data_IF_780898697315
#
_entry.id   IF_780898697315
#
_cell.length_a   1.000
_cell.length_b   1.000
_cell.length_c   1.000
_cell.angle_alpha   90.00
_cell.angle_beta   90.00
_cell.angle_gamma   90.00
#
_symmetry.space_group_name_H-M   'P 1'
#
loop_
_entity.id
_entity.type
_entity.pdbx_description
1 polymer ?
#
# COMPACT_ATOMS: atom_id res chain seq x y z
N UNK A 1 -1.88 -85.36 -10.89
CA UNK A 1 -2.29 -83.92 -10.11
C UNK A 1 -1.14 -82.88 -10.17
N UNK A 2 -2.01 -82.05 -10.70
CA UNK A 2 -1.10 -80.69 -11.51
C UNK A 2 -1.02 -79.76 -10.15
N UNK A 3 0.21 -79.33 -10.33
CA UNK A 3 0.29 -78.45 -9.51
C UNK A 3 1.33 -77.16 -10.64
N UNK A 4 0.62 -75.68 -10.31
CA UNK A 4 0.41 -74.60 -11.30
C UNK A 4 1.64 -73.90 -10.68
N UNK A 5 2.44 -73.36 -11.80
CA UNK A 5 3.39 -72.42 -11.87
C UNK A 5 2.63 -71.02 -10.52
N UNK A 6 3.89 -70.62 -9.75
CA UNK A 6 3.83 -69.76 -8.70
C UNK A 6 4.20 -68.32 -9.36
N UNK A 7 3.55 -66.84 -9.43
CA UNK A 7 3.43 -66.23 -10.07
C UNK A 7 4.74 -65.47 -10.26
N UNK A 8 5.65 -64.54 -11.12
CA UNK A 8 7.19 -64.26 -11.30
C UNK A 8 7.54 -62.70 -10.41
N UNK A 9 8.52 -62.79 -9.70
CA UNK A 9 9.84 -62.02 -10.00
C UNK A 9 9.10 -60.53 -9.32
N UNK A 10 9.13 -60.56 -8.14
CA UNK A 10 9.70 -59.13 -7.90
C UNK A 10 11.05 -58.79 -7.83
N UNK A 11 11.33 -57.85 -9.06
CA UNK A 11 12.58 -57.47 -9.42
C UNK A 11 12.92 -56.21 -7.99
N UNK A 12 13.41 -56.47 -6.98
CA UNK A 12 14.14 -55.37 -6.43
C UNK A 12 15.09 -54.49 -7.14
N UNK A 13 14.65 -53.47 -7.29
CA UNK A 13 14.94 -52.46 -8.12
C UNK A 13 16.23 -52.29 -7.62
N UNK A 14 17.65 -52.91 -7.93
CA UNK A 14 18.67 -52.32 -7.37
C UNK A 14 19.20 -51.11 -7.28
N UNK A 15 19.92 -50.19 -6.80
CA UNK A 15 19.99 -48.89 -6.18
C UNK A 15 21.23 -48.74 -7.93
N UNK A 16 22.13 -49.70 -7.83
CA UNK A 16 23.18 -49.38 -9.29
C UNK A 16 22.16 -48.83 -10.63
N UNK A 17 21.00 -49.60 -10.92
CA UNK A 17 20.10 -49.62 -12.08
C UNK A 17 19.41 -48.44 -11.82
N UNK A 18 19.48 -48.10 -10.39
CA UNK A 18 18.66 -46.51 -10.56
C UNK A 18 19.09 -45.23 -10.89
N UNK A 19 20.26 -45.73 -10.43
CA UNK A 19 22.05 -45.07 -10.77
C UNK A 19 22.58 -44.91 -11.56
N UNK A 20 22.62 -46.14 -12.95
CA UNK A 20 22.69 -46.07 -13.96
C UNK A 20 21.60 -45.67 -15.12
N UNK A 21 20.12 -45.60 -14.74
CA UNK A 21 19.21 -45.28 -15.33
C UNK A 21 19.36 -43.85 -15.07
N UNK A 22 19.53 -42.87 -13.63
CA UNK A 22 19.96 -41.33 -13.58
C UNK A 22 21.03 -41.22 -14.34
N UNK A 23 22.65 -41.91 -14.71
CA UNK A 23 23.38 -41.13 -15.49
C UNK A 23 22.73 -40.83 -17.06
N UNK A 24 22.17 -42.34 -17.59
CA UNK A 24 21.44 -42.00 -19.06
C UNK A 24 20.55 -41.44 -19.18
N UNK A 25 19.89 -40.80 -18.58
CA UNK A 25 18.80 -39.73 -18.15
C UNK A 25 20.04 -38.60 -18.16
N UNK A 26 20.47 -38.13 -17.31
CA UNK A 26 21.56 -36.82 -17.40
C UNK A 26 21.95 -37.06 -18.97
N UNK A 27 22.82 -37.97 -18.84
CA UNK A 27 23.76 -37.91 -20.25
C UNK A 27 22.89 -37.10 -21.58
N UNK A 28 21.61 -37.87 -21.07
CA UNK A 28 20.79 -37.82 -22.59
C UNK A 28 20.09 -36.57 -22.80
N UNK A 29 20.21 -35.74 -21.39
CA UNK A 29 19.52 -34.96 -21.54
C UNK A 29 20.62 -33.56 -21.76
N UNK A 30 22.22 -33.95 -21.49
CA UNK A 30 22.62 -33.26 -21.31
C UNK A 30 23.09 -32.41 -23.18
N UNK A 31 22.79 -34.02 -23.76
CA UNK A 31 23.24 -33.93 -24.94
C UNK A 31 21.74 -33.35 -26.01
N UNK A 32 20.76 -33.59 -25.74
CA UNK A 32 19.40 -32.44 -26.10
C UNK A 32 19.74 -31.23 -25.81
N UNK A 33 20.12 -30.23 -25.12
CA UNK A 33 20.33 -30.02 -24.37
C UNK A 33 21.04 -28.39 -25.02
N UNK A 34 20.25 -28.18 -26.14
CA UNK A 34 20.59 -26.37 -26.93
C UNK A 34 20.99 -25.23 -26.21
N UNK A 35 21.97 -24.38 -26.63
CA UNK A 35 22.73 -23.92 -25.48
C UNK A 35 22.32 -22.64 -25.30
N UNK A 36 20.66 -22.41 -25.47
CA UNK A 36 19.82 -21.54 -24.93
C UNK A 36 19.06 -22.15 -24.16
N UNK A 37 18.84 -23.37 -23.80
CA UNK A 37 18.50 -23.73 -22.41
C UNK A 37 19.20 -23.96 -21.36
N UNK A 38 20.60 -24.22 -21.71
CA UNK A 38 21.58 -23.97 -20.47
C UNK A 38 21.59 -22.70 -20.14
N UNK A 39 21.19 -21.32 -20.86
CA UNK A 39 21.47 -20.50 -20.52
C UNK A 39 20.06 -20.16 -19.60
N UNK A 40 19.17 -20.94 -20.02
CA UNK A 40 17.87 -20.20 -19.28
C UNK A 40 17.52 -21.12 -17.52
N UNK A 41 18.18 -22.47 -17.96
CA UNK A 41 17.99 -23.39 -16.90
C UNK A 41 19.31 -22.33 -15.75
N UNK A 42 20.50 -22.37 -16.70
CA UNK A 42 21.44 -21.62 -15.51
C UNK A 42 21.09 -20.21 -14.90
N UNK A 43 20.03 -19.52 -15.42
CA UNK A 43 19.72 -17.94 -15.59
C UNK A 43 18.69 -18.17 -13.86
N UNK A 44 17.57 -19.08 -14.14
CA UNK A 44 16.92 -19.82 -13.29
C UNK A 44 17.50 -20.04 -11.90
N UNK A 45 18.56 -20.67 -11.81
CA UNK A 45 19.12 -21.41 -10.54
C UNK A 45 20.06 -20.42 -10.25
N UNK A 46 20.60 -19.66 -11.03
CA UNK A 46 20.91 -18.34 -10.01
C UNK A 46 20.22 -17.09 -9.93
N UNK A 47 18.56 -17.25 -10.10
CA UNK A 47 17.95 -16.43 -9.36
C UNK A 47 17.09 -17.07 -8.19
N UNK A 48 17.40 -18.00 -8.05
CA UNK A 48 16.80 -18.87 -7.23
C UNK A 48 17.78 -18.85 -5.82
N UNK A 49 19.00 -19.15 -6.28
CA UNK A 49 20.16 -18.96 -5.23
C UNK A 49 20.24 -17.49 -4.69
N UNK A 50 20.10 -16.55 -5.73
CA UNK A 50 20.48 -15.17 -5.47
C UNK A 50 19.15 -14.88 -3.98
N UNK A 51 17.92 -15.08 -4.61
CA UNK A 51 16.52 -15.03 -3.79
C UNK A 51 16.78 -15.69 -2.26
N UNK A 52 17.41 -17.07 -2.71
CA UNK A 52 17.55 -17.64 -1.38
C UNK A 52 18.64 -17.16 -0.20
N UNK A 53 19.59 -16.54 -0.32
CA UNK A 53 20.97 -15.71 -0.11
C UNK A 53 20.16 -14.63 0.22
N UNK A 54 19.29 -13.90 -0.34
CA UNK A 54 19.02 -12.43 0.06
C UNK A 54 17.79 -12.52 1.22
N UNK A 55 16.78 -13.47 1.56
CA UNK A 55 15.73 -13.56 2.37
C UNK A 55 16.60 -13.35 3.38
N UNK A 56 17.53 -13.90 4.19
CA UNK A 56 18.09 -13.01 5.54
C UNK A 56 18.21 -11.96 5.70
N UNK A 57 18.64 -11.14 4.77
CA UNK A 57 18.84 -9.49 4.77
C UNK A 57 17.77 -8.92 5.00
N UNK A 58 16.46 -9.47 4.85
CA UNK A 58 14.79 -8.58 4.79
C UNK A 58 14.72 -8.71 6.22
N UNK A 59 14.72 -9.79 7.27
CA UNK A 59 14.32 -10.01 8.81
C UNK A 59 14.87 -9.25 9.37
N UNK A 60 15.85 -8.42 9.53
CA UNK A 60 16.86 -8.20 9.98
C UNK A 60 16.72 -6.43 10.22
N UNK A 61 15.81 -5.82 9.51
CA UNK A 61 15.90 -4.50 8.79
C UNK A 61 14.84 -3.72 10.03
N UNK A 62 15.64 -3.34 10.94
CA UNK A 62 14.55 -2.40 12.56
C UNK A 62 14.07 -1.19 11.62
N UNK A 63 13.10 -1.52 11.39
CA UNK A 63 12.07 -0.27 10.60
C UNK A 63 12.27 0.63 11.60
N UNK A 64 12.15 1.69 11.54
CA UNK A 64 11.94 3.12 12.23
C UNK A 64 11.04 3.60 12.37
N UNK A 65 10.34 3.15 13.71
CA UNK A 65 8.61 3.51 14.08
C UNK A 65 9.04 5.35 14.12
N UNK A 66 8.25 5.91 13.33
CA UNK A 66 8.41 7.25 13.10
C UNK A 66 6.91 7.93 14.24
N UNK A 67 7.09 8.04 15.22
CA UNK A 67 5.96 8.62 15.75
C UNK A 67 5.70 10.19 15.69
N UNK A 68 4.60 10.40 14.77
CA UNK A 68 4.47 11.69 14.37
C UNK A 68 3.46 12.23 15.37
N UNK A 69 4.19 13.27 16.53
CA UNK A 69 4.14 14.10 17.32
C UNK A 69 3.21 15.35 16.62
N UNK A 70 1.58 14.87 16.29
CA UNK A 70 0.72 16.08 15.67
C UNK A 70 0.51 16.99 16.79
N UNK A 71 0.77 18.68 16.64
CA UNK A 71 0.91 19.51 17.28
C UNK A 71 -1.14 19.96 17.51
N UNK A 72 -1.55 20.09 18.60
CA UNK A 72 -2.45 19.65 19.07
C UNK A 72 -3.31 21.04 18.47
N UNK A 73 -4.35 21.19 17.67
CA UNK A 73 -5.03 22.24 17.23
C UNK A 73 -4.99 23.42 17.99
N UNK A 74 -4.61 24.54 17.30
CA UNK A 74 -4.55 25.53 18.57
C UNK A 74 -5.87 26.16 18.76
N UNK A 75 -6.52 25.15 18.07
CA UNK A 75 -8.38 25.58 18.25
C UNK A 75 -8.86 24.81 19.26
N UNK A 76 -9.90 25.44 20.32
CA UNK A 76 -10.63 24.42 21.15
C UNK A 76 -11.39 23.60 20.55
N UNK A 77 -11.74 22.57 21.13
CA UNK A 77 -12.73 21.73 20.76
C UNK A 77 -14.13 21.77 21.08
N UNK A 78 -14.60 22.55 22.22
CA UNK A 78 -15.44 22.82 22.79
C UNK A 78 -16.12 23.88 22.26
N UNK A 79 -15.89 25.20 21.89
CA UNK A 79 -16.15 26.32 21.44
C UNK A 79 -16.37 26.38 19.58
N UNK A 80 -17.50 26.65 19.57
CA UNK A 80 -17.58 26.94 17.76
C UNK A 80 -18.43 28.68 17.19
N UNK A 81 -18.00 28.90 16.85
CA UNK A 81 -18.82 30.18 16.04
C UNK A 81 -19.28 29.86 15.56
N UNK A 82 -21.20 29.67 14.99
CA UNK A 82 -21.28 29.25 14.00
C UNK A 82 -22.29 30.15 13.42
N UNK A 83 -22.17 30.44 11.99
CA UNK A 83 -22.52 31.39 10.91
C UNK A 83 -23.71 30.57 10.27
N UNK A 84 -24.90 30.82 10.28
CA UNK A 84 -26.03 30.28 8.95
C UNK A 84 -26.78 31.29 8.04
N UNK A 85 -26.37 30.97 6.65
CA UNK A 85 -27.09 31.99 5.78
C UNK A 85 -27.32 31.42 4.74
N UNK A 86 -28.41 31.32 3.95
CA UNK A 86 -28.10 30.12 2.98
C UNK A 86 -28.59 31.13 1.32
N UNK A 87 -28.63 32.88 2.06
CA UNK A 87 -28.61 33.95 0.54
C UNK A 87 -27.05 34.26 0.08
N UNK A 88 -27.15 33.49 -1.33
CA UNK A 88 -25.53 34.51 -1.93
C UNK A 88 -25.32 36.08 -1.81
N UNK A 89 -25.05 36.31 -0.58
CA UNK A 89 -24.51 37.80 -1.28
C UNK A 89 -23.81 38.45 -1.44
N UNK A 90 -22.92 39.55 -2.00
CA UNK A 90 -21.78 39.65 -1.97
C UNK A 90 -21.17 40.04 -0.45
N UNK A 91 -22.07 40.86 0.21
CA UNK A 91 -21.44 41.33 1.55
C UNK A 91 -21.11 40.17 2.27
N UNK A 92 -21.49 38.87 1.95
CA UNK A 92 -21.09 37.84 3.15
C UNK A 92 -19.85 36.98 3.23
N UNK A 93 -18.51 37.45 2.47
CA UNK A 93 -17.30 37.53 2.50
C UNK A 93 -16.69 38.10 3.40
N UNK A 94 -16.74 39.23 3.28
CA UNK A 94 -16.25 40.62 4.49
C UNK A 94 -17.14 40.62 5.28
N UNK A 95 -18.18 40.11 5.78
CA UNK A 95 -19.14 40.07 7.04
C UNK A 95 -18.51 38.90 7.65
N UNK A 96 -17.88 37.75 7.20
CA UNK A 96 -17.89 36.41 7.76
C UNK A 96 -16.30 36.85 8.14
N UNK A 97 -15.37 37.35 7.08
CA UNK A 97 -14.08 37.77 7.56
C UNK A 97 -13.93 39.54 8.73
N UNK A 98 -14.91 39.86 9.04
CA UNK A 98 -14.72 40.61 10.23
C UNK A 98 -15.35 39.94 11.74
N UNK A 99 -16.44 38.77 11.48
CA UNK A 99 -16.72 37.79 12.54
C UNK A 99 -15.53 37.42 13.00
N UNK A 100 -14.45 36.73 11.70
CA UNK A 100 -13.56 35.87 11.77
C UNK A 100 -12.60 36.85 12.72
N UNK A 101 -12.58 38.34 12.71
CA UNK A 101 -11.21 38.86 13.21
C UNK A 101 -11.86 39.58 14.57
N UNK A 102 -13.44 39.49 15.20
CA UNK A 102 -13.49 40.06 16.36
C UNK A 102 -13.97 38.92 17.54
N UNK A 103 -14.34 37.29 16.77
CA UNK A 103 -14.21 36.59 17.46
C UNK A 103 -12.61 35.78 17.91
N UNK A 104 -12.73 35.56 19.74
CA UNK A 104 -11.27 34.94 20.38
C UNK A 104 -10.46 33.96 19.29
N UNK A 105 -9.61 33.93 19.51
CA UNK A 105 -8.72 33.10 18.34
C UNK A 105 -8.91 31.65 19.09
N UNK A 106 -8.97 30.89 20.05
CA UNK A 106 -9.18 29.84 20.69
C UNK A 106 -10.78 29.23 20.00
N UNK A 107 -11.57 30.25 18.92
CA UNK A 107 -12.52 29.16 18.13
C UNK A 107 -11.96 29.07 17.06
N UNK A 108 -13.01 27.90 17.20
CA UNK A 108 -13.02 27.41 15.78
C UNK A 108 -14.54 28.25 15.14
N UNK A 109 -14.28 28.73 13.59
CA UNK A 109 -15.53 29.29 13.01
C UNK A 109 -16.17 28.03 11.75
N UNK A 110 -17.85 27.97 11.82
CA UNK A 110 -18.26 27.22 11.43
C UNK A 110 -19.60 27.65 10.21
N UNK A 111 -18.97 28.05 8.69
CA UNK A 111 -19.91 28.03 8.17
C UNK A 111 -21.27 26.93 7.50
N UNK A 112 -22.29 27.46 7.56
CA UNK A 112 -23.59 26.46 7.30
C UNK A 112 -24.60 27.46 5.94
N UNK A 113 -24.33 26.64 4.88
CA UNK A 113 -25.06 27.47 4.09
C UNK A 113 -25.54 27.00 2.47
N UNK A 114 -26.48 27.26 1.83
CA UNK A 114 -26.64 26.78 0.91
C UNK A 114 -25.65 26.06 -0.07
N UNK A 115 -25.28 25.60 -1.20
CA UNK A 115 -24.46 24.79 -2.10
C UNK A 115 -23.94 26.46 -3.19
N UNK A 116 -24.85 27.44 -3.54
CA UNK A 116 -24.81 28.20 -3.80
C UNK A 116 -24.02 29.76 -2.84
N UNK A 117 -24.48 29.53 -1.80
CA UNK A 117 -23.69 30.41 -0.79
C UNK A 117 -22.46 30.00 -0.64
N UNK A 118 -22.17 28.64 -0.67
CA UNK A 118 -21.03 28.63 -0.11
C UNK A 118 -19.94 28.60 -1.11
N UNK A 119 -20.05 28.21 -2.55
CA UNK A 119 -19.44 28.73 -3.80
C UNK A 119 -19.60 29.95 -4.05
N UNK A 120 -20.17 30.93 -3.15
CA UNK A 120 -20.20 32.09 -3.60
C UNK A 120 -19.17 32.76 -2.75
N UNK A 121 -18.84 32.60 -0.87
CA UNK A 121 -17.80 32.81 -0.45
C UNK A 121 -16.57 32.58 -1.12
N UNK A 122 -16.25 31.09 -1.51
CA UNK A 122 -15.52 30.58 -2.11
C UNK A 122 -14.81 31.42 -3.19
N UNK A 123 -15.07 32.05 -3.32
CA UNK A 123 -14.44 32.95 -4.94
C UNK A 123 -13.41 34.23 -4.01
N UNK A 124 -13.45 34.15 -2.96
CA UNK A 124 -13.13 35.32 -2.18
C UNK A 124 -11.45 34.52 -1.74
N UNK A 125 -10.38 34.98 -2.20
CA UNK A 125 -9.19 34.29 -1.58
C UNK A 125 -8.95 34.12 0.06
N UNK A 126 -9.37 35.66 0.69
CA UNK A 126 -8.68 35.49 2.17
C UNK A 126 -9.71 34.28 2.27
N UNK A 127 -11.43 34.05 1.93
CA UNK A 127 -11.96 33.25 3.03
C UNK A 127 -10.77 31.54 2.94
N UNK A 128 -10.54 31.53 1.26
CA UNK A 128 -10.01 30.22 0.91
C UNK A 128 -8.33 30.15 1.90
N UNK A 129 -7.96 31.08 2.66
CA UNK A 129 -6.69 31.07 3.57
C UNK A 129 -7.29 31.07 4.74
N UNK A 130 -8.87 31.50 5.29
CA UNK A 130 -9.06 31.05 6.49
C UNK A 130 -9.19 29.93 6.42
N UNK A 131 -9.87 29.01 5.59
CA UNK A 131 -9.92 27.45 5.74
C UNK A 131 -8.85 26.57 5.40
N UNK A 132 -7.99 27.14 4.67
CA UNK A 132 -6.31 26.38 4.38
C UNK A 132 -5.97 26.44 6.10
N UNK A 133 -6.34 27.79 6.88
CA UNK A 133 -5.54 27.64 8.20
C UNK A 133 -6.15 26.79 9.16
N UNK A 134 -7.04 26.24 9.11
CA UNK A 134 -8.21 25.35 9.30
C UNK A 134 -9.10 26.02 10.46
N UNK A 135 -8.91 27.36 10.42
CA UNK A 135 -10.11 27.86 11.08
C UNK A 135 -11.68 28.31 10.73
N UNK A 136 -11.55 27.94 9.59
CA UNK A 136 -13.22 27.82 9.13
C UNK A 136 -13.09 26.67 8.45
N UNK A 137 -14.38 26.28 9.02
CA UNK A 137 -15.53 24.88 8.02
C UNK A 137 -16.49 25.42 7.57
N UNK A 138 -16.58 24.71 6.74
CA UNK A 138 -17.62 24.96 5.45
C UNK A 138 -18.22 24.04 5.10
N UNK A 139 -19.94 24.10 5.62
CA UNK A 139 -20.75 22.27 5.05
C UNK A 139 -21.90 23.33 4.41
#
# INVERSE_FOLDING_TARGET
MATLPRPTAQGEANMSDVWEKLKLVLLKIWGQTSRRMRVTGAFVLFLGVSVWLSLPTIKTMTVPQISLEYPHSPYNHSKVALLVENRANPILAPLMLHFISVVPPDWRFRFMGSIESVKFINQSVAIREQVAAARLAKR
#
